data_IF_368006648293
#
_entry.id   IF_368006648293
#
_cell.length_a   1.000
_cell.length_b   1.000
_cell.length_c   1.000
_cell.angle_alpha   90.00
_cell.angle_beta   90.00
_cell.angle_gamma   90.00
#
_symmetry.space_group_name_H-M   'P 1'
#
loop_
_entity.id
_entity.type
_entity.pdbx_description
1 polymer ?
#
# COMPACT_ATOMS: atom_id res chain seq x y z
N UNK A 1 -1.80 -9.22 23.60
CA UNK A 1 -2.34 -8.04 22.12
C UNK A 1 -2.48 -6.84 23.33
N UNK A 2 -2.51 -6.03 22.94
CA UNK A 2 -2.08 -4.14 23.33
C UNK A 2 -3.91 -3.75 23.28
N UNK A 3 -4.15 -3.32 24.24
CA UNK A 3 -5.47 -2.59 24.23
C UNK A 3 -5.21 -0.86 23.25
N UNK A 4 -6.50 -0.79 22.45
CA UNK A 4 -5.96 0.03 21.81
C UNK A 4 -6.34 1.38 22.17
N UNK A 5 -5.29 2.02 21.95
CA UNK A 5 -4.81 3.37 22.85
C UNK A 5 -5.97 4.70 22.83
N UNK A 6 -7.33 4.39 22.46
CA UNK A 6 -8.05 5.55 21.68
C UNK A 6 -9.77 4.97 22.14
N UNK A 7 -10.11 5.25 23.10
CA UNK A 7 -11.67 5.21 23.75
C UNK A 7 -12.66 5.49 23.06
N UNK A 8 -12.37 6.20 21.89
CA UNK A 8 -13.63 7.26 21.08
C UNK A 8 -13.16 6.71 19.35
N UNK A 9 -12.91 5.54 19.15
CA UNK A 9 -12.85 5.16 17.88
C UNK A 9 -14.19 4.43 17.18
N UNK A 10 -15.01 5.35 16.78
CA UNK A 10 -16.69 4.58 16.08
C UNK A 10 -15.67 4.61 14.82
N UNK A 11 -16.04 3.22 14.66
CA UNK A 11 -16.21 2.62 13.26
C UNK A 11 -17.38 3.19 12.28
N UNK A 12 -17.13 4.42 11.36
CA UNK A 12 -18.32 4.69 10.86
C UNK A 12 -18.43 3.34 9.23
N UNK A 13 -19.39 3.40 9.02
CA UNK A 13 -19.70 2.40 8.05
C UNK A 13 -19.65 3.27 6.47
N UNK A 14 -18.44 2.54 5.57
CA UNK A 14 -18.20 3.20 4.24
C UNK A 14 -20.27 3.05 3.70
N UNK A 15 -20.06 4.14 2.72
CA UNK A 15 -21.25 4.71 2.45
C UNK A 15 -21.51 3.67 0.81
N UNK A 16 -20.07 3.16 0.33
CA UNK A 16 -19.65 2.14 -0.69
C UNK A 16 -19.19 1.36 -0.22
N UNK A 17 -19.42 -0.26 0.13
CA UNK A 17 -19.07 -1.28 -0.08
C UNK A 17 -18.18 -1.69 -0.76
N UNK A 18 -16.97 -2.63 -0.49
CA UNK A 18 -16.01 -3.05 -1.17
C UNK A 18 -16.11 -4.17 -2.75
N UNK A 19 -17.41 -4.75 -2.55
CA UNK A 19 -18.29 -5.40 -3.67
C UNK A 19 -18.81 -4.47 -5.23
N UNK A 20 -19.32 -3.37 -4.63
CA UNK A 20 -19.86 -2.16 -5.39
C UNK A 20 -18.20 -2.30 -6.34
N UNK A 21 -17.01 -1.50 -5.04
CA UNK A 21 -16.08 -0.93 -5.83
C UNK A 21 -15.38 -1.63 -6.81
N UNK A 22 -15.56 -3.33 -6.42
CA UNK A 22 -14.47 -3.96 -7.70
C UNK A 22 -15.70 -4.05 -8.73
N UNK A 23 -17.20 -3.94 -8.57
CA UNK A 23 -18.08 -4.38 -9.77
C UNK A 23 -18.37 -3.27 -10.60
N UNK A 24 -18.26 -2.12 -10.24
CA UNK A 24 -17.62 -0.65 -10.81
C UNK A 24 -16.45 -0.82 -11.70
N UNK A 25 -15.06 -0.86 -10.91
CA UNK A 25 -14.08 -0.98 -11.79
C UNK A 25 -13.79 -2.50 -12.83
N UNK A 26 -14.54 -3.41 -12.24
CA UNK A 26 -14.64 -4.52 -13.06
C UNK A 26 -12.97 -5.49 -12.10
N UNK A 27 -12.82 -5.10 -11.67
CA UNK A 27 -11.20 -5.59 -11.30
C UNK A 27 -11.67 -5.91 -9.51
N UNK A 28 -10.94 -7.16 -8.65
CA UNK A 28 -10.60 -7.25 -7.74
C UNK A 28 -9.76 -6.35 -7.06
N UNK A 29 -9.43 -5.90 -5.68
CA UNK A 29 -8.20 -5.12 -4.89
C UNK A 29 -7.26 -6.62 -4.36
N UNK A 30 -6.23 -6.17 -4.30
CA UNK A 30 -5.49 -6.66 -3.61
C UNK A 30 -4.01 -6.43 -3.72
N UNK A 31 -2.90 -6.91 -2.85
CA UNK A 31 -2.13 -6.15 -2.49
C UNK A 31 -0.43 -6.96 -2.52
N UNK A 32 0.15 -6.74 -3.29
CA UNK A 32 1.28 -7.68 -3.44
C UNK A 32 2.44 -7.08 -2.88
N UNK A 33 2.59 -8.46 -1.59
CA UNK A 33 3.75 -7.64 -0.57
C UNK A 33 5.25 -8.18 -0.71
N UNK A 34 5.86 -7.03 -1.65
CA UNK A 34 7.67 -7.65 -1.86
C UNK A 34 8.31 -7.03 -0.48
N UNK A 35 8.80 -8.00 -0.50
CA UNK A 35 9.81 -7.84 0.91
C UNK A 35 11.52 -8.67 0.26
N UNK A 36 12.31 -8.39 1.14
CA UNK A 36 13.60 -8.80 0.67
C UNK A 36 14.75 -7.55 1.06
N UNK A 37 15.94 -7.84 1.29
CA UNK A 37 17.19 -7.06 1.51
C UNK A 37 17.14 -5.88 0.25
N UNK A 38 17.93 -4.80 0.53
CA UNK A 38 18.68 -3.77 -0.19
C UNK A 38 19.26 -4.26 -1.04
N UNK A 39 18.92 -3.79 -2.61
CA UNK A 39 19.38 -4.45 -3.72
C UNK A 39 18.69 -5.78 -4.54
N UNK A 40 17.83 -5.86 -3.86
CA UNK A 40 17.20 -7.15 -4.03
C UNK A 40 16.30 -7.64 -5.38
N UNK A 41 15.99 -5.74 -5.69
CA UNK A 41 15.30 -5.96 -6.77
C UNK A 41 13.79 -5.58 -7.04
N UNK A 42 13.31 -5.40 -5.42
CA UNK A 42 12.14 -5.52 -5.01
C UNK A 42 11.16 -4.03 -6.17
N UNK A 43 12.06 -2.62 -5.98
CA UNK A 43 11.69 -1.66 -7.10
C UNK A 43 11.41 -1.85 -8.27
N UNK A 44 12.28 -2.50 -8.82
CA UNK A 44 12.18 -2.98 -10.10
C UNK A 44 11.64 -4.09 -10.72
N UNK A 45 11.19 -5.60 -10.45
CA UNK A 45 9.85 -5.82 -10.05
C UNK A 45 8.56 -5.06 -9.51
N UNK A 46 8.18 -4.21 -9.22
CA UNK A 46 7.52 -3.30 -8.54
C UNK A 46 6.95 -2.83 -10.09
N UNK A 47 7.47 -1.97 -10.22
CA UNK A 47 7.48 -1.00 -11.42
C UNK A 47 6.95 -1.65 -12.07
N UNK A 48 8.04 -2.82 -12.66
CA UNK A 48 7.60 -3.85 -14.29
C UNK A 48 6.38 -4.32 -14.03
N UNK A 49 5.61 -4.86 -12.91
CA UNK A 49 4.44 -5.54 -12.71
C UNK A 49 3.21 -4.30 -12.95
N UNK A 50 3.32 -3.08 -12.38
CA UNK A 50 2.66 -2.10 -12.52
C UNK A 50 2.28 -1.44 -14.25
N UNK A 51 3.70 -1.13 -14.65
CA UNK A 51 3.36 -1.35 -16.24
C UNK A 51 2.63 -2.09 -17.23
N UNK A 52 2.67 -3.40 -16.49
CA UNK A 52 1.90 -4.42 -17.29
C UNK A 52 1.10 -4.80 -17.44
N UNK A 53 0.33 -4.36 -15.75
CA UNK A 53 -1.13 -4.52 -15.70
C UNK A 53 -1.72 -3.18 -16.07
N UNK A 54 -1.22 -2.33 -16.18
CA UNK A 54 -1.72 -0.89 -16.66
C UNK A 54 -2.23 -0.99 -18.43
N UNK A 55 -0.67 -1.86 -18.93
CA UNK A 55 -0.85 -2.56 -20.46
C UNK A 55 -1.67 -3.18 -20.58
N UNK A 56 -2.71 -4.01 -19.71
CA UNK A 56 -3.55 -5.33 -19.61
C UNK A 56 -5.22 -4.21 -19.23
N UNK A 57 -4.93 -2.76 -18.92
CA UNK A 57 -6.26 -2.33 -18.56
C UNK A 57 -6.54 -2.26 -17.13
N UNK A 58 -5.79 -2.99 -16.03
CA UNK A 58 -5.66 -2.70 -15.00
C UNK A 58 -6.05 -2.10 -13.77
N UNK A 59 -6.26 -1.25 -13.01
CA UNK A 59 -5.92 -0.32 -12.65
C UNK A 59 -4.79 -0.50 -11.22
N UNK A 60 -3.31 0.09 -11.22
CA UNK A 60 -2.24 -0.67 -10.22
C UNK A 60 -1.38 0.63 -10.17
N UNK A 61 -1.26 0.57 -8.97
CA UNK A 61 0.09 1.40 -8.33
C UNK A 61 0.90 0.54 -7.50
N UNK A 62 2.34 1.44 -7.69
CA UNK A 62 3.34 0.74 -7.34
C UNK A 62 3.79 1.54 -5.86
N UNK A 63 3.36 0.79 -4.56
CA UNK A 63 4.62 2.26 -3.38
C UNK A 63 5.55 1.39 -2.73
N UNK A 64 6.44 2.30 -3.27
CA UNK A 64 8.00 2.10 -3.14
C UNK A 64 8.34 3.07 -2.16
N UNK A 65 8.75 2.41 -0.71
CA UNK A 65 9.50 3.13 0.41
C UNK A 65 10.62 4.31 0.09
N UNK A 66 11.07 3.97 -0.76
CA UNK A 66 12.05 5.45 -1.33
C UNK A 66 11.26 6.70 -2.02
N UNK A 67 9.90 6.08 -2.70
CA UNK A 67 9.00 7.29 -3.13
C UNK A 67 8.19 7.80 -1.75
N UNK A 68 8.01 6.71 -0.61
CA UNK A 68 7.28 7.52 0.58
C UNK A 68 8.30 8.17 1.20
N UNK A 69 9.48 8.12 0.98
CA UNK A 69 10.58 8.74 2.19
C UNK A 69 10.76 10.14 1.74
N UNK A 70 10.35 10.48 0.12
CA UNK A 70 10.82 11.63 -0.24
C UNK A 70 9.67 12.53 -0.11
N UNK A 71 8.61 12.71 0.40
CA UNK A 71 6.71 12.78 0.23
C UNK A 71 6.32 13.18 1.14
N UNK A 72 5.98 11.82 1.52
CA UNK A 72 4.81 11.60 2.72
C UNK A 72 5.22 11.45 4.59
N UNK A 73 6.37 10.65 3.96
CA UNK A 73 7.15 10.03 5.12
C UNK A 73 8.81 10.93 5.60
N UNK A 74 8.86 11.84 5.11
CA UNK A 74 10.10 13.10 5.13
C UNK A 74 10.70 12.77 6.54
N UNK A 75 9.61 12.95 7.98
CA UNK A 75 10.12 13.01 9.21
C UNK A 75 10.33 11.15 9.99
N UNK A 76 10.17 10.28 9.01
CA UNK A 76 10.90 9.16 9.65
C UNK A 76 11.74 8.32 9.12
N UNK A 77 12.95 8.25 9.69
CA UNK A 77 14.28 7.90 9.64
C UNK A 77 14.38 6.17 9.50
N UNK A 78 15.36 5.95 9.66
CA UNK A 78 15.72 4.26 9.59
C UNK A 78 15.84 3.44 10.79
N UNK A 79 15.16 4.04 12.02
CA UNK A 79 15.43 3.47 13.20
C UNK A 79 14.40 2.38 13.22
N UNK A 80 14.48 1.42 14.04
CA UNK A 80 13.19 0.30 14.35
C UNK A 80 12.00 1.03 14.81
N UNK A 81 12.11 2.23 15.12
CA UNK A 81 10.91 3.20 15.68
C UNK A 81 10.46 3.72 14.40
N UNK A 82 11.19 3.59 14.00
CA UNK A 82 10.49 4.89 12.67
C UNK A 82 10.23 3.79 11.50
N UNK A 83 10.27 2.40 11.69
CA UNK A 83 9.75 1.44 10.73
C UNK A 83 8.62 0.74 11.25
N UNK A 84 7.88 1.48 12.53
CA UNK A 84 6.71 0.41 13.10
C UNK A 84 5.54 0.97 12.56
N UNK A 85 5.34 2.42 12.21
CA UNK A 85 4.74 3.08 11.40
C UNK A 85 4.09 2.46 10.15
#
# INVERSE_FOLDING_TARGET
MSEPKSKNLVWHAANVTHQERERLRGQKGCVIWLTGFSASGKSTIARRVEELLLQQGFAAYALDGDNFRTELNRDLGFSPEDRKE
#
